data_IF_131024905153
#
_entry.id   IF_131024905153
#
_cell.length_a   1.000
_cell.length_b   1.000
_cell.length_c   1.000
_cell.angle_alpha   90.00
_cell.angle_beta   90.00
_cell.angle_gamma   90.00
#
_symmetry.space_group_name_H-M   'P 1'
#
loop_
_entity.id
_entity.type
_entity.pdbx_description
1 polymer ?
#
# COMPACT_ATOMS: atom_id res chain seq x y z
N UNK A 1 4.21 -3.23 -33.73
CA UNK A 1 4.75 -2.77 -32.59
C UNK A 1 6.26 -3.12 -32.14
N UNK A 2 6.98 -2.14 -31.99
CA UNK A 2 8.19 -2.55 -31.17
C UNK A 2 7.96 -2.69 -29.99
N UNK A 3 8.06 -3.87 -29.65
CA UNK A 3 7.97 -3.98 -27.87
C UNK A 3 9.37 -3.42 -27.34
N UNK A 4 9.01 -2.79 -26.55
CA UNK A 4 10.35 -2.28 -25.71
C UNK A 4 10.76 -2.89 -25.00
N UNK A 5 12.33 -2.68 -24.71
CA UNK A 5 13.41 -3.70 -23.94
C UNK A 5 12.83 -4.21 -22.33
N UNK A 6 11.76 -3.77 -22.00
CA UNK A 6 11.30 -4.26 -20.67
C UNK A 6 9.89 -4.71 -21.02
N UNK A 7 9.35 -5.34 -22.05
CA UNK A 7 7.82 -5.70 -22.42
C UNK A 7 6.95 -4.71 -22.43
N UNK A 8 5.54 -5.80 -22.33
CA UNK A 8 4.30 -4.61 -22.11
C UNK A 8 3.53 -5.34 -21.24
N UNK A 9 3.12 -4.05 -20.27
CA UNK A 9 2.67 -4.22 -18.77
C UNK A 9 1.56 -3.86 -18.98
N UNK A 10 0.10 -4.71 -18.69
CA UNK A 10 -0.92 -4.05 -18.33
C UNK A 10 -1.57 -3.37 -17.10
N UNK A 11 -1.46 -2.34 -16.65
CA UNK A 11 -1.30 -1.82 -15.41
C UNK A 11 -2.63 -1.56 -15.08
N UNK A 12 -3.46 -1.36 -13.94
CA UNK A 12 -4.07 -0.94 -12.89
C UNK A 12 -4.13 0.05 -12.05
N UNK A 13 -4.77 0.45 -11.64
CA UNK A 13 -4.82 2.01 -10.00
C UNK A 13 -5.71 0.91 -8.97
N UNK A 14 -4.71 1.19 -7.57
CA UNK A 14 -4.91 0.48 -6.61
C UNK A 14 -4.94 1.25 -5.36
N UNK A 15 -5.57 1.04 -4.50
CA UNK A 15 -5.98 2.28 -3.32
C UNK A 15 -4.62 2.09 -2.36
N UNK A 16 -3.97 2.48 -1.57
CA UNK A 16 -2.92 2.43 -0.81
C UNK A 16 -3.47 3.74 0.76
N UNK A 17 -4.78 3.89 0.84
CA UNK A 17 -5.22 4.36 1.69
C UNK A 17 -6.66 3.93 1.88
N UNK A 18 -7.05 2.84 2.17
CA UNK A 18 -8.54 2.06 2.43
C UNK A 18 -8.57 2.36 3.98
N UNK A 19 -10.36 2.75 4.15
CA UNK A 19 -10.62 2.62 5.51
C UNK A 19 -11.19 1.83 5.99
N UNK A 20 -11.14 0.76 5.78
CA UNK A 20 -11.38 -0.42 6.11
C UNK A 20 -13.16 -1.07 6.75
N UNK A 21 -13.68 0.48 6.59
CA UNK A 21 -15.16 0.71 7.59
C UNK A 21 -16.04 -0.46 6.34
N UNK A 22 -15.68 -1.19 5.66
CA UNK A 22 -17.02 -1.90 5.12
C UNK A 22 -16.41 -3.43 5.30
N UNK A 23 -15.42 -3.81 5.96
CA UNK A 23 -15.12 -5.36 6.42
C UNK A 23 -16.05 -5.51 7.60
N UNK A 24 -16.28 -6.96 7.49
CA UNK A 24 -17.46 -6.90 8.31
C UNK A 24 -16.52 -7.29 9.97
N UNK A 25 -15.41 -7.65 9.80
CA UNK A 25 -14.56 -7.85 11.20
C UNK A 25 -14.64 -6.20 11.74
N UNK A 26 -14.94 -5.07 11.35
CA UNK A 26 -14.90 -3.89 11.89
C UNK A 26 -16.23 -3.34 12.41
N UNK A 27 -17.34 -3.94 11.71
CA UNK A 27 -19.14 -3.56 12.00
C UNK A 27 -18.86 -2.60 13.32
N UNK A 28 -18.71 -3.74 14.81
CA UNK A 28 -18.92 -2.68 15.91
C UNK A 28 -18.26 -1.54 16.50
N UNK A 29 -16.62 -1.89 15.72
CA UNK A 29 -15.71 -0.47 15.67
C UNK A 29 -16.26 0.23 15.06
N UNK A 30 -17.13 0.44 13.82
CA UNK A 30 -17.31 1.48 12.93
C UNK A 30 -18.50 2.45 13.45
N UNK A 31 -19.44 1.49 13.91
CA UNK A 31 -20.82 1.93 14.64
C UNK A 31 -20.35 2.60 16.02
N UNK A 32 -19.29 3.01 16.45
CA UNK A 32 -18.52 4.07 17.54
C UNK A 32 -17.94 5.12 17.02
N UNK A 33 -17.89 4.68 15.88
CA UNK A 33 -17.11 6.14 15.38
C UNK A 33 -18.24 7.34 14.90
N UNK A 34 -17.49 8.33 14.87
CA UNK A 34 -18.65 9.45 14.12
C UNK A 34 -18.67 9.37 12.41
N UNK A 35 -19.66 9.05 11.80
CA UNK A 35 -19.90 9.15 10.22
C UNK A 35 -18.89 9.90 9.39
N UNK A 36 -18.78 11.51 10.08
CA UNK A 36 -18.36 12.47 9.71
C UNK A 36 -16.53 11.84 9.38
N UNK A 37 -15.97 11.62 9.98
CA UNK A 37 -14.95 11.05 10.41
C UNK A 37 -14.67 9.67 9.47
N UNK A 38 -15.46 9.17 8.92
CA UNK A 38 -15.46 7.78 8.22
C UNK A 38 -15.47 8.63 6.78
N UNK A 39 -16.31 9.27 6.32
CA UNK A 39 -16.51 10.13 5.01
C UNK A 39 -15.34 11.14 4.61
N UNK A 40 -14.95 11.68 5.59
CA UNK A 40 -13.42 12.32 5.39
C UNK A 40 -12.21 11.54 5.20
N UNK A 41 -11.96 9.87 5.39
CA UNK A 41 -10.87 9.12 5.50
C UNK A 41 -11.62 9.09 3.68
N UNK A 42 -13.00 8.26 3.57
CA UNK A 42 -13.09 7.99 2.12
C UNK A 42 -12.95 9.20 1.15
N UNK A 43 -13.32 10.50 1.65
CA UNK A 43 -12.91 11.34 0.51
C UNK A 43 -11.37 11.70 0.07
N UNK A 44 -10.31 11.49 1.07
CA UNK A 44 -9.34 11.12 0.78
C UNK A 44 -9.22 10.08 0.00
N UNK A 45 -9.50 8.99 0.28
CA UNK A 45 -8.94 7.54 -0.61
C UNK A 45 -9.38 7.57 -2.26
N UNK A 46 -10.41 8.65 -2.46
CA UNK A 46 -10.24 9.35 -4.03
C UNK A 46 -9.72 10.17 -4.65
N UNK A 47 -8.54 10.44 -3.98
CA UNK A 47 -8.02 11.68 -4.30
C UNK A 47 -6.39 10.76 -4.64
N UNK A 48 -5.41 11.13 -6.31
CA UNK A 48 -4.52 10.79 -6.96
C UNK A 48 -3.53 9.91 -6.37
N UNK A 49 -3.62 10.95 -4.92
CA UNK A 49 -2.46 10.47 -3.65
C UNK A 49 -2.92 9.60 -2.84
N UNK A 50 -3.81 8.83 -3.02
CA UNK A 50 -4.49 7.60 -2.10
C UNK A 50 -4.50 6.34 -3.11
N UNK A 51 -3.53 6.53 -4.20
CA UNK A 51 -3.14 5.43 -5.44
C UNK A 51 -1.62 4.81 -5.92
N UNK A 52 -1.36 3.76 -6.32
CA UNK A 52 -0.72 3.47 -6.83
C UNK A 52 -0.95 2.80 -7.92
N UNK A 53 -0.15 2.22 -8.65
CA UNK A 53 -0.02 1.40 -9.92
C UNK A 53 0.45 0.03 -9.67
N UNK A 54 -0.14 -1.18 -9.94
CA UNK A 54 0.44 -2.47 -10.20
C UNK A 54 -0.17 -3.16 -11.33
N UNK A 55 0.78 -4.43 -11.89
CA UNK A 55 0.46 -5.22 -12.66
C UNK A 55 -1.66 -5.87 -12.47
N UNK A 56 -2.16 -5.93 -13.36
CA UNK A 56 -3.47 -6.42 -13.37
C UNK A 56 -3.86 -7.33 -13.87
N UNK A 57 -2.82 -7.87 -14.92
CA UNK A 57 -3.38 -9.19 -15.85
C UNK A 57 -2.41 -10.38 -14.75
N UNK A 58 -3.07 -11.69 -14.88
CA UNK A 58 -3.57 -12.91 -14.24
C UNK A 58 -1.99 -13.67 -15.06
N UNK A 59 -1.25 -13.86 -14.06
CA UNK A 59 -0.25 -15.11 -15.16
C UNK A 59 -0.16 -16.10 -14.21
N UNK A 60 -0.40 -16.90 -15.34
CA UNK A 60 -0.31 -18.50 -14.72
C UNK A 60 -1.76 -18.78 -14.06
N UNK A 61 -2.96 -17.79 -13.93
CA UNK A 61 -4.60 -17.89 -12.97
C UNK A 61 -3.81 -17.54 -11.99
N UNK A 62 -3.10 -17.32 -11.69
CA UNK A 62 -2.55 -16.71 -10.29
C UNK A 62 -2.99 -15.55 -9.91
N UNK A 63 -3.32 -14.92 -8.46
CA UNK A 63 -4.26 -13.84 -8.45
C UNK A 63 -3.06 -12.54 -9.08
N UNK A 64 -3.74 -11.79 -8.86
CA UNK A 64 -2.79 -10.13 -8.77
C UNK A 64 -2.34 -9.70 -7.68
N UNK A 65 -1.50 -8.79 -7.58
CA UNK A 65 -0.92 -8.34 -6.63
C UNK A 65 -2.41 -7.60 -5.58
N UNK A 66 -2.76 -6.80 -5.93
CA UNK A 66 -4.61 -6.24 -5.65
C UNK A 66 -4.86 -7.43 -4.85
N UNK A 67 -5.89 -8.17 -5.38
CA UNK A 67 -6.36 -9.80 -5.34
C UNK A 67 -5.61 -10.29 -3.99
N UNK A 68 -3.79 -10.51 -3.48
CA UNK A 68 -3.67 -10.78 -2.90
C UNK A 68 -3.47 -9.99 -1.85
N UNK A 69 -3.19 -8.95 -1.89
CA UNK A 69 -3.68 -7.91 -0.60
C UNK A 69 -4.68 -8.07 -0.02
N UNK A 70 -5.64 -8.23 -0.90
CA UNK A 70 -7.03 -8.04 0.36
C UNK A 70 -7.05 -9.44 1.01
N UNK A 71 -7.41 -10.44 0.08
CA UNK A 71 -7.76 -11.77 0.07
C UNK A 71 -6.36 -12.14 1.56
N UNK A 72 -5.03 -11.73 1.66
CA UNK A 72 -4.40 -12.37 2.55
C UNK A 72 -4.06 -11.71 3.93
N UNK A 73 -4.86 -11.95 4.85
CA UNK A 73 -5.64 -11.48 6.20
C UNK A 73 -4.43 -11.27 7.09
N UNK A 74 -3.00 -11.61 6.62
CA UNK A 74 -1.65 -10.42 7.12
C UNK A 74 -1.64 -9.40 6.76
N UNK A 75 -2.40 -9.18 5.37
CA UNK A 75 -1.86 -7.59 4.95
C UNK A 75 -3.43 -6.98 5.06
N UNK A 76 -4.76 -7.45 4.88
CA UNK A 76 -6.03 -7.05 4.59
C UNK A 76 -5.85 -5.44 4.05
N UNK A 77 -5.27 -5.34 3.02
CA UNK A 77 -5.02 -4.31 2.31
C UNK A 77 -4.20 -3.38 2.57
N UNK A 78 -4.22 -3.36 3.82
CA UNK A 78 -2.97 -2.09 4.54
C UNK A 78 -1.92 -2.12 3.52
N UNK A 79 -1.43 -0.74 3.21
CA UNK A 79 -0.47 -0.30 2.54
C UNK A 79 0.60 -0.36 3.05
N UNK A 80 1.27 -0.09 4.35
CA UNK A 80 2.40 -0.30 5.09
C UNK A 80 2.41 -1.74 5.07
N UNK A 81 1.84 -1.99 5.15
CA UNK A 81 2.43 -3.54 5.21
C UNK A 81 2.66 -4.68 3.93
N UNK A 82 1.83 -3.99 3.33
CA UNK A 82 2.08 -3.89 1.89
C UNK A 82 3.73 -3.67 1.19
N UNK A 83 4.07 -2.67 1.57
CA UNK A 83 4.95 -2.00 1.07
C UNK A 83 6.52 -2.59 2.05
N UNK A 84 6.07 -3.07 2.98
CA UNK A 84 7.13 -3.68 4.05
C UNK A 84 7.47 -5.34 3.11
N UNK A 85 6.20 -6.05 2.13
CA UNK A 85 6.23 -7.45 1.86
C UNK A 85 7.25 -6.79 0.63
N UNK A 86 7.01 -5.61 -0.04
CA UNK A 86 7.83 -4.99 -1.11
C UNK A 86 9.39 -4.74 -0.93
N UNK A 87 9.33 -4.28 0.43
CA UNK A 87 11.02 -3.62 0.64
C UNK A 87 11.77 -5.52 0.69
N UNK A 88 11.38 -6.42 1.60
CA UNK A 88 11.47 -7.80 1.83
C UNK A 88 11.63 -8.43 0.53
N UNK A 89 10.28 -8.14 -0.49
CA UNK A 89 11.21 -9.20 -2.17
C UNK A 89 12.28 -8.14 -2.36
N UNK A 90 12.26 -6.88 -2.51
CA UNK A 90 13.60 -6.59 -3.26
C UNK A 90 15.16 -6.95 -2.45
N UNK A 91 15.13 -7.59 -0.89
CA UNK A 91 16.43 -8.46 -0.13
C UNK A 91 15.65 -9.77 -0.55
N UNK A 92 15.02 -10.49 -1.16
CA UNK A 92 15.03 -11.76 -1.19
C UNK A 92 14.46 -12.77 0.15
N UNK A 93 13.69 -11.80 1.52
CA UNK A 93 13.67 -12.08 2.36
C UNK A 93 11.82 -12.81 2.04
N UNK A 94 11.41 -12.97 3.21
CA UNK A 94 9.94 -14.04 2.84
C UNK A 94 8.88 -13.01 3.79
N UNK A 95 8.13 -12.95 2.98
CA UNK A 95 6.95 -12.38 3.55
C UNK A 95 5.30 -12.73 2.92
N UNK A 96 3.99 -12.68 3.69
CA UNK A 96 2.75 -13.33 3.09
C UNK A 96 2.45 -12.82 1.97
N UNK A 97 3.21 -11.68 1.10
CA UNK A 97 3.24 -12.01 -0.66
C UNK A 97 4.36 -12.31 -1.16
N UNK A 98 5.26 -13.18 -1.10
CA UNK A 98 6.22 -13.15 -1.84
C UNK A 98 5.72 -14.24 -3.02
N UNK A 99 5.09 -14.73 -2.64
CA UNK A 99 4.42 -15.54 -3.95
C UNK A 99 3.85 -14.97 -4.76
N UNK A 100 3.31 -14.25 -4.60
CA UNK A 100 2.60 -12.81 -5.81
C UNK A 100 3.47 -11.92 -6.46
N UNK A 101 4.24 -11.68 -5.24
CA UNK A 101 5.38 -10.34 -5.38
C UNK A 101 6.23 -11.27 -6.54
N UNK A 102 7.00 -12.44 -6.49
CA UNK A 102 7.72 -13.52 -7.69
C UNK A 102 7.04 -13.87 -8.66
N UNK A 103 5.80 -14.00 -8.40
CA UNK A 103 5.10 -14.27 -10.01
C UNK A 103 5.43 -12.76 -10.90
N UNK A 104 5.23 -11.13 -10.14
CA UNK A 104 5.49 -10.18 -10.99
C UNK A 104 7.05 -9.39 -10.89
N UNK A 105 7.45 -10.62 -10.78
CA UNK A 105 9.05 -10.06 -10.46
C UNK A 105 9.64 -9.23 -11.38
N UNK A 106 9.42 -8.73 -12.33
CA UNK A 106 9.65 -8.29 -13.81
C UNK A 106 8.91 -7.31 -13.40
N UNK A 107 8.11 -6.76 -13.08
CA UNK A 107 7.58 -5.00 -12.95
C UNK A 107 8.73 -4.82 -11.64
N UNK A 108 8.37 -5.37 -11.06
CA UNK A 108 9.87 -4.99 -9.26
C UNK A 108 11.22 -4.50 -10.02
N UNK A 109 11.45 -5.60 -11.36
CA UNK A 109 13.03 -5.29 -12.06
C UNK A 109 13.17 -4.01 -12.66
N UNK A 110 11.69 -3.15 -13.02
CA UNK A 110 12.14 -2.08 -13.38
C UNK A 110 12.41 -0.55 -12.41
N UNK A 111 12.58 -0.69 -11.76
CA UNK A 111 12.67 0.18 -10.78
C UNK A 111 14.55 -0.04 -10.12
N UNK A 112 15.16 -1.49 -10.66
CA UNK A 112 16.44 -1.54 -9.93
C UNK A 112 16.43 -1.75 -8.31
N UNK A 113 15.83 -1.47 -7.26
CA UNK A 113 15.84 -1.47 -5.92
C UNK A 113 14.36 -0.99 -5.26
N UNK A 114 14.12 -1.29 -4.27
CA UNK A 114 13.62 -0.89 -2.77
C UNK A 114 13.53 0.60 -2.93
N UNK A 115 14.88 1.32 -2.88
CA UNK A 115 14.68 2.88 -2.55
C UNK A 115 14.17 3.44 -4.27
N UNK A 116 14.55 2.87 -5.17
CA UNK A 116 14.22 3.46 -6.34
C UNK A 116 12.71 3.20 -6.73
N UNK A 117 12.20 2.31 -5.99
CA UNK A 117 10.27 1.69 -6.37
C UNK A 117 9.93 3.33 -5.29
N UNK A 118 10.47 3.64 -3.42
CA UNK A 118 9.78 4.44 -3.42
C UNK A 118 10.40 6.10 -3.70
N UNK A 119 11.36 6.39 -4.36
CA UNK A 119 11.37 7.38 -4.87
C UNK A 119 10.67 7.47 -5.96
N UNK A 120 10.23 6.51 -6.91
CA UNK A 120 9.61 6.70 -7.98
C UNK A 120 8.23 6.56 -8.03
N UNK A 121 7.51 5.84 -6.77
CA UNK A 121 6.30 6.31 -6.30
C UNK A 121 5.82 7.32 -5.24
N UNK A 122 6.76 8.06 -4.94
CA UNK A 122 6.99 9.21 -4.00
C UNK A 122 6.72 8.58 -2.65
N UNK A 123 6.65 7.53 -2.34
CA UNK A 123 6.32 6.68 -0.98
C UNK A 123 7.41 6.92 0.36
N UNK A 124 7.89 8.35 0.24
CA UNK A 124 9.27 8.16 1.18
C UNK A 124 8.72 8.45 2.89
N UNK A 125 7.26 9.67 2.84
CA UNK A 125 7.24 8.87 4.09
C UNK A 125 6.73 8.06 4.92
N UNK A 126 6.80 6.89 4.34
CA UNK A 126 6.78 5.37 5.01
C UNK A 126 7.64 5.13 5.15
N UNK A 127 8.97 5.36 4.88
CA UNK A 127 10.32 4.59 5.00
C UNK A 127 11.16 5.75 5.73
N UNK A 128 12.29 4.96 6.64
CA UNK A 128 13.16 5.40 7.28
C UNK A 128 14.29 6.18 6.08
N UNK A 129 14.98 7.19 6.53
CA UNK A 129 15.71 8.18 6.32
C UNK A 129 16.77 7.26 5.09
N UNK A 130 17.22 5.94 5.69
CA UNK A 130 18.06 5.03 5.01
C UNK A 130 17.40 3.73 4.17
N UNK A 131 15.73 4.08 4.48
CA UNK A 131 14.95 2.95 3.31
C UNK A 131 15.18 1.31 3.81
N UNK A 132 15.30 1.20 5.19
CA UNK A 132 15.86 0.40 5.84
C UNK A 132 14.37 -0.62 6.46
N UNK A 133 13.81 0.23 7.12
CA UNK A 133 12.85 0.10 7.36
C UNK A 133 11.02 1.02 7.13
N UNK A 134 9.99 0.25 7.24
CA UNK A 134 9.08 0.60 7.13
C UNK A 134 8.11 1.39 7.95
N UNK A 135 7.74 2.40 7.81
CA UNK A 135 7.01 3.12 8.69
C UNK A 135 5.02 2.68 8.91
N UNK A 136 5.04 1.92 9.85
CA UNK A 136 3.89 1.40 9.78
C UNK A 136 2.72 2.53 10.19
N UNK A 137 1.13 2.43 9.78
CA UNK A 137 0.26 3.58 10.45
C UNK A 137 -0.24 3.25 11.68
N UNK A 138 0.17 2.42 12.20
CA UNK A 138 -0.46 1.78 13.45
C UNK A 138 0.44 1.10 14.15
N UNK A 139 -0.11 1.21 15.81
CA UNK A 139 0.66 0.21 16.24
C UNK A 139 0.20 -1.57 16.17
N UNK A 140 0.81 -2.09 15.24
CA UNK A 140 0.72 -3.56 14.59
C UNK A 140 1.41 -4.42 16.27
N UNK A 141 1.15 -5.52 16.39
CA UNK A 141 1.30 -6.93 17.19
C UNK A 141 2.21 -7.46 16.79
N UNK A 142 3.33 -6.78 15.93
CA UNK A 142 4.51 -7.50 15.16
C UNK A 142 3.90 -7.47 14.11
N UNK A 143 4.95 -7.05 13.05
CA UNK A 143 4.90 -7.46 11.63
C UNK A 143 4.59 -8.85 11.17
N UNK A 144 3.50 -9.14 10.15
CA UNK A 144 2.96 -10.35 9.97
C UNK A 144 2.62 -11.22 10.71
N UNK A 145 2.16 -10.98 12.01
CA UNK A 145 1.93 -11.97 12.46
C UNK A 145 0.65 -12.38 13.38
N UNK A 146 0.05 -11.17 13.19
CA UNK A 146 -1.87 -11.14 13.27
C UNK A 146 -2.41 -10.73 11.99
N UNK A 147 -4.09 -9.99 12.26
CA UNK A 147 -4.95 -9.44 11.49
C UNK A 147 -4.15 -8.14 11.67
N UNK A 148 -4.22 -7.19 10.82
CA UNK A 148 -4.05 -5.79 11.27
C UNK A 148 -5.02 -5.12 11.23
N UNK A 149 -6.30 -5.53 10.75
CA UNK A 149 -7.24 -5.16 10.99
C UNK A 149 -7.78 -4.57 12.58
N UNK A 150 -8.11 -3.33 12.65
CA UNK A 150 -8.19 -2.74 13.89
C UNK A 150 -8.75 -3.24 14.76
N UNK A 151 -9.36 -3.57 16.03
CA UNK A 151 -9.94 -3.98 16.98
C UNK A 151 -10.70 -3.46 17.91
N UNK A 152 -10.64 -1.99 17.92
CA UNK A 152 -11.15 -1.41 18.82
C UNK A 152 -11.54 -0.14 18.63
N UNK A 153 -12.06 0.96 18.53
CA UNK A 153 -12.57 2.22 18.24
C UNK A 153 -10.91 3.36 18.12
N UNK A 154 -10.11 2.73 19.76
CA UNK A 154 -8.99 3.23 19.32
C UNK A 154 -7.63 3.06 18.60
N UNK A 155 -7.67 1.70 18.00
CA UNK A 155 -6.82 1.45 17.00
C UNK A 155 -7.43 1.63 15.38
N UNK A 156 -8.68 1.81 15.79
CA UNK A 156 -9.13 2.76 13.99
C UNK A 156 -8.78 3.61 14.11
N UNK A 157 -8.54 4.65 15.09
CA UNK A 157 -8.58 5.94 15.16
C UNK A 157 -7.28 6.51 14.74
N UNK A 158 -6.10 5.95 15.66
CA UNK A 158 -4.57 5.51 15.17
C UNK A 158 -4.19 4.94 13.69
N UNK A 159 -5.07 3.65 13.56
CA UNK A 159 -5.33 3.46 11.87
C UNK A 159 -5.27 4.37 10.76
N UNK A 160 -6.09 5.05 10.52
CA UNK A 160 -7.07 6.31 9.92
C UNK A 160 -5.70 7.16 10.19
N UNK A 161 -5.74 7.78 11.54
CA UNK A 161 -4.55 8.89 11.29
C UNK A 161 -3.43 8.71 10.44
N UNK A 162 -2.99 7.89 11.10
CA UNK A 162 -1.32 7.23 9.94
C UNK A 162 -1.79 7.60 8.48
N UNK A 163 -2.78 6.59 8.18
CA UNK A 163 -3.19 6.37 6.88
C UNK A 163 -3.70 8.05 6.01
N UNK A 164 -4.16 8.50 6.72
CA UNK A 164 -4.55 10.24 6.27
C UNK A 164 -3.32 10.83 6.40
N UNK A 165 -2.36 11.03 7.16
CA UNK A 165 -1.24 11.83 7.75
C UNK A 165 -0.36 11.32 6.07
N UNK A 166 0.32 9.96 6.32
CA UNK A 166 1.26 10.13 5.18
C UNK A 166 0.09 10.36 3.69
N UNK A 167 -1.17 9.92 3.30
CA UNK A 167 -1.71 10.16 2.22
C UNK A 167 -1.48 12.29 1.87
N UNK A 168 -1.61 13.12 3.32
CA UNK A 168 -1.51 14.31 2.89
C UNK A 168 -0.01 14.53 2.76
N UNK A 169 0.94 14.14 3.20
CA UNK A 169 2.23 14.05 3.17
C UNK A 169 2.69 14.03 1.57
N UNK A 170 2.13 13.31 0.93
CA UNK A 170 2.26 12.41 -0.03
C UNK A 170 1.65 13.12 -1.30
N UNK A 171 0.55 13.87 -0.87
CA UNK A 171 -0.20 14.75 -1.78
C UNK A 171 1.12 16.14 -1.97
N UNK A 172 1.62 16.39 -0.90
CA UNK A 172 2.66 17.50 -0.93
C UNK A 172 4.11 17.06 -1.64
N UNK A 173 4.43 15.89 -1.83
CA UNK A 173 5.34 15.28 -2.33
C UNK A 173 5.22 15.71 -3.79
N UNK A 174 4.08 15.20 -4.21
CA UNK A 174 3.46 15.09 -5.47
C UNK A 174 3.78 16.41 -6.77
N UNK A 175 2.53 17.66 -5.43
CA UNK A 175 2.80 18.66 -5.86
C UNK A 175 4.10 19.16 -5.89
N UNK A 176 4.99 19.03 -5.51
CA UNK A 176 6.70 19.31 -5.33
C UNK A 176 7.50 19.09 -6.33
N UNK A 177 7.41 17.75 -6.88
CA UNK A 177 7.42 16.74 -7.83
C UNK A 177 7.14 17.71 -9.32
N UNK A 178 5.65 17.74 -9.18
CA UNK A 178 5.15 18.41 -10.73
C UNK A 178 5.88 19.97 -10.88
N UNK A 179 6.39 20.76 -9.68
CA UNK A 179 6.50 22.20 -10.22
C UNK A 179 8.36 21.79 -10.46
N UNK A 180 9.19 21.10 -10.10
CA UNK A 180 10.20 20.92 -9.73
C UNK A 180 10.78 20.03 -11.42
N UNK A 181 9.35 19.19 -11.46
CA UNK A 181 10.51 18.03 -12.81
C UNK A 181 10.04 18.75 -14.14
N UNK A 182 9.53 20.09 -14.42
CA UNK A 182 9.59 20.69 -15.43
C UNK A 182 11.10 21.24 -15.82
#
# INVERSE_FOLDING_TARGET
MDEGEFGVYYLSSDSIANSLSTRTELTNVITEIEPELINEFQSLNSTIEAFIVFPRNRIDGKMTINGERGFNHFIADTFDLTLECIRLHYSNDKSPLSAVLGTYSSFFSLFQGFKEYVDFFLLNDLVSKDYKEVQMFDEVEGVFKTSPVPRSKQSYLEYREGSMEFTKRRNLRIENWSKNGQ
#
